data_IF_147531322422
#
_entry.id   IF_147531322422
#
_cell.length_a   1.000
_cell.length_b   1.000
_cell.length_c   1.000
_cell.angle_alpha   90.00
_cell.angle_beta   90.00
_cell.angle_gamma   90.00
#
_symmetry.space_group_name_H-M   'P 1'
#
loop_
_entity.id
_entity.type
_entity.pdbx_description
1 polymer ?
#
# COMPACT_ATOMS: atom_id res chain seq x y z
N UNK A 1 3.52 17.86 3.22
CA UNK A 1 3.21 16.90 2.44
C UNK A 1 4.20 15.92 1.53
N UNK A 2 5.13 15.24 2.09
CA UNK A 2 6.00 14.08 1.35
C UNK A 2 5.73 13.36 0.24
N UNK A 3 5.83 12.94 -0.75
CA UNK A 3 5.66 12.15 -1.51
C UNK A 3 6.67 11.27 -2.32
N UNK A 4 6.36 9.81 -2.24
CA UNK A 4 7.68 8.91 -2.84
C UNK A 4 6.87 8.26 -3.65
N UNK A 5 7.53 7.32 -4.93
CA UNK A 5 7.30 6.32 -5.60
C UNK A 5 8.28 5.63 -5.84
N UNK A 6 8.25 4.34 -5.50
CA UNK A 6 9.66 3.44 -6.14
C UNK A 6 8.85 2.03 -6.55
N UNK A 7 9.26 1.46 -6.93
CA UNK A 7 9.32 0.01 -7.72
C UNK A 7 9.68 -0.92 -6.43
N UNK A 8 9.01 -2.41 -6.43
CA UNK A 8 9.06 -2.87 -5.56
C UNK A 8 7.96 -4.67 -6.06
N UNK A 9 9.23 -5.40 -5.47
CA UNK A 9 8.52 -6.65 -5.21
C UNK A 9 8.04 -6.44 -3.73
N UNK A 10 6.53 -7.40 -3.45
CA UNK A 10 6.16 -7.70 -2.44
C UNK A 10 5.15 -9.37 -2.40
N UNK A 11 5.10 -9.88 -1.55
CA UNK A 11 4.17 -11.09 -1.08
C UNK A 11 3.39 -10.68 -0.04
N UNK A 12 1.51 -10.85 -1.10
CA UNK A 12 0.66 -10.80 0.20
C UNK A 12 -0.28 -12.20 -0.41
N UNK A 13 -0.87 -12.36 1.07
CA UNK A 13 -1.93 -14.23 0.86
C UNK A 13 -1.96 -14.24 -0.79
N UNK A 14 -2.84 -13.39 -1.32
CA UNK A 14 -2.91 -13.25 -3.07
C UNK A 14 -2.30 -13.27 -3.95
N UNK A 15 -0.70 -13.66 -3.14
CA UNK A 15 0.65 -13.79 -4.27
C UNK A 15 1.58 -12.62 -3.94
N UNK A 16 2.49 -12.80 -5.13
CA UNK A 16 3.60 -12.04 -5.47
C UNK A 16 3.36 -11.26 -6.64
N UNK A 17 3.59 -9.61 -6.26
CA UNK A 17 3.21 -9.02 -7.03
C UNK A 17 4.57 -8.09 -7.42
N UNK A 18 4.60 -7.74 -8.73
CA UNK A 18 5.75 -6.33 -8.69
C UNK A 18 4.63 -5.37 -8.68
N UNK A 19 4.98 -4.00 -8.15
CA UNK A 19 4.57 -3.14 -7.42
C UNK A 19 5.04 -1.62 -7.80
N UNK A 20 4.19 -0.55 -7.65
CA UNK A 20 4.45 0.86 -7.64
C UNK A 20 4.67 1.01 -6.00
N UNK A 21 5.40 0.98 -5.28
CA UNK A 21 4.86 1.66 -3.64
C UNK A 21 5.23 3.23 -3.96
N UNK A 22 3.60 3.82 -3.32
CA UNK A 22 3.74 5.13 -2.75
C UNK A 22 3.73 5.58 -1.18
N UNK A 23 4.47 6.06 -1.03
CA UNK A 23 4.92 6.47 0.68
C UNK A 23 4.32 7.98 0.78
N UNK A 24 3.66 8.30 1.50
CA UNK A 24 3.08 9.73 1.38
C UNK A 24 3.04 10.00 3.05
N UNK A 25 4.05 11.20 3.75
CA UNK A 25 3.81 11.26 4.98
C UNK A 25 3.10 12.86 4.79
N UNK A 26 2.38 13.13 5.57
CA UNK A 26 1.47 14.06 6.42
C UNK A 26 1.54 14.04 7.59
N UNK A 27 0.67 15.76 8.04
CA UNK A 27 0.53 15.51 9.56
C UNK A 27 -1.52 15.59 9.25
N UNK A 28 -2.17 14.67 10.55
CA UNK A 28 -3.56 15.19 11.07
C UNK A 28 -3.36 15.50 12.49
N UNK A 29 -3.86 16.69 12.69
CA UNK A 29 -4.45 17.07 14.10
C UNK A 29 -3.12 17.76 14.23
N UNK A 30 -1.72 17.65 13.82
CA UNK A 30 -0.27 18.20 14.33
C UNK A 30 0.37 16.55 14.40
N UNK A 31 -0.23 15.73 14.78
CA UNK A 31 0.53 14.55 14.37
C UNK A 31 0.98 13.98 13.41
N UNK A 32 2.23 13.27 13.46
CA UNK A 32 2.52 12.46 12.21
C UNK A 32 1.94 11.33 11.91
N UNK A 33 1.67 11.70 10.40
CA UNK A 33 0.88 10.04 9.81
C UNK A 33 1.53 9.88 8.83
N UNK A 34 2.43 8.58 8.57
CA UNK A 34 2.86 7.99 7.21
C UNK A 34 2.03 6.75 6.22
N UNK A 35 1.66 6.71 5.22
CA UNK A 35 0.58 6.17 4.59
C UNK A 35 1.76 5.39 3.13
N UNK A 36 1.58 3.96 3.27
CA UNK A 36 2.38 3.43 2.20
C UNK A 36 1.21 3.06 1.31
N UNK A 37 1.04 2.25 0.35
CA UNK A 37 0.15 2.10 -1.07
C UNK A 37 1.18 1.15 -2.01
N UNK A 38 0.75 0.13 -2.13
CA UNK A 38 1.36 -0.50 -2.99
C UNK A 38 0.35 -1.12 -4.69
N UNK A 39 0.29 -0.76 -5.85
CA UNK A 39 0.09 -0.71 -6.83
C UNK A 39 0.71 -2.05 -7.69
N UNK A 40 0.09 -3.29 -8.05
CA UNK A 40 0.45 -4.32 -9.05
C UNK A 40 -0.72 -3.91 -10.37
N UNK A 41 -0.50 -4.03 -11.45
CA UNK A 41 -0.26 -3.54 -12.53
C UNK A 41 -1.74 -4.54 -13.07
N UNK A 42 -2.69 -4.23 -13.79
CA UNK A 42 -3.87 -5.31 -14.06
C UNK A 42 -4.64 -5.99 -12.85
N UNK A 43 -3.98 -5.06 -11.52
CA UNK A 43 -4.47 -5.71 -10.04
C UNK A 43 -4.94 -4.52 -9.19
N UNK A 44 -4.55 -3.54 -8.95
CA UNK A 44 -4.64 -2.08 -8.63
C UNK A 44 -3.93 -2.36 -6.86
N UNK A 45 -4.69 -1.95 -6.01
CA UNK A 45 -3.69 -1.76 -4.82
C UNK A 45 -3.78 -3.33 -4.27
N UNK A 46 -2.77 -3.96 -3.82
CA UNK A 46 -2.19 -5.02 -2.90
C UNK A 46 -2.30 -4.76 -2.02
N UNK A 47 -1.81 -3.87 -1.26
CA UNK A 47 -1.74 -3.62 0.20
C UNK A 47 -1.47 -2.22 0.38
N UNK A 48 -1.63 -2.24 1.39
CA UNK A 48 -1.81 -0.24 2.48
C UNK A 48 -0.94 -0.30 3.64
N UNK A 49 -0.50 0.41 3.76
CA UNK A 49 -0.06 0.51 5.87
C UNK A 49 -0.69 2.28 5.78
N UNK A 50 -0.56 1.97 7.21
CA UNK A 50 -1.02 3.61 7.63
C UNK A 50 -0.61 3.62 9.25
N UNK A 51 0.58 4.20 9.20
CA UNK A 51 1.35 4.48 10.91
C UNK A 51 0.90 5.64 11.28
N UNK A 52 0.07 6.04 12.82
CA UNK A 52 0.05 7.14 13.00
C UNK A 52 0.94 7.17 14.22
N UNK A 53 2.27 6.66 14.30
CA UNK A 53 2.88 7.00 15.20
C UNK A 53 2.67 6.08 16.53
N UNK A 54 1.59 5.90 16.96
CA UNK A 54 1.10 5.08 18.08
C UNK A 54 0.99 2.99 17.50
N UNK A 55 0.89 2.98 16.26
CA UNK A 55 0.96 1.56 15.76
C UNK A 55 0.43 1.73 14.14
N UNK A 56 0.83 0.63 13.38
CA UNK A 56 0.46 0.45 12.06
C UNK A 56 -0.75 -0.87 11.90
N UNK A 57 -1.24 0.06 10.77
CA UNK A 57 -2.35 -0.55 10.62
C UNK A 57 -2.19 -1.07 9.31
N UNK A 58 -2.17 -2.51 8.60
CA UNK A 58 -1.64 -3.06 7.27
C UNK A 58 -2.95 -3.86 7.17
N UNK A 59 -3.12 -3.43 5.56
CA UNK A 59 -4.25 -3.86 4.94
C UNK A 59 -3.58 -5.22 3.45
N UNK A 60 -3.55 -6.34 3.31
CA UNK A 60 -3.22 -7.10 2.61
C UNK A 60 -4.20 -7.44 1.62
N UNK A 61 -4.21 -7.65 0.21
CA UNK A 61 -4.81 -8.03 -0.28
C UNK A 61 -5.35 -10.18 0.04
N UNK A 62 -6.23 -10.28 0.44
CA UNK A 62 -6.19 -12.36 1.03
C UNK A 62 -6.11 -13.02 -0.22
N UNK A 63 -7.32 -11.87 -1.40
CA UNK A 63 -7.59 -12.98 -2.59
C UNK A 63 -7.62 -11.99 -3.84
N UNK A 64 -7.80 -12.56 -5.24
CA UNK A 64 -7.94 -11.31 -6.38
C UNK A 64 -8.52 -12.90 -7.22
N UNK A 65 -9.91 -12.34 -7.89
CA UNK A 65 -11.03 -13.02 -8.49
C UNK A 65 -11.05 -11.84 -9.66
N UNK A 66 -10.18 -12.01 -11.25
CA UNK A 66 -10.26 -11.47 -12.37
C UNK A 66 -11.75 -11.47 -12.58
N UNK A 67 -12.42 -10.03 -13.30
CA UNK A 67 -13.48 -10.09 -14.06
C UNK A 67 -13.15 -10.93 -15.50
N UNK A 68 -14.34 -12.16 -15.81
CA UNK A 68 -13.93 -12.40 -17.12
C UNK A 68 -14.46 -11.79 -17.81
N UNK A 69 -13.69 -12.01 -19.50
CA UNK A 69 -13.81 -10.98 -20.44
C UNK A 69 -14.80 -10.96 -21.16
#
# INVERSE_FOLDING_TARGET
>A
MNCKATEKKIEVPAGKFKTIHVQIDFQVNGAPCKTGYWFADGVGMVKQTIDFGQGEITLEMKEFIPAKP
#
